data_IF_397527250183
#
_entry.id   IF_397527250183
#
_cell.length_a   1.000
_cell.length_b   1.000
_cell.length_c   1.000
_cell.angle_alpha   90.00
_cell.angle_beta   90.00
_cell.angle_gamma   90.00
#
_symmetry.space_group_name_H-M   'P 1'
#
loop_
_entity.id
_entity.type
_entity.pdbx_description
1 polymer ?
#
# COMPACT_ATOMS: atom_id res chain seq x y z
N UNK A 1 51.73 -54.01 44.93
CA UNK A 1 50.50 -54.90 43.88
C UNK A 1 49.40 -54.68 44.98
N UNK A 2 48.36 -53.59 45.00
CA UNK A 2 48.13 -53.13 43.97
C UNK A 2 46.75 -52.68 43.46
N UNK A 3 45.83 -52.07 43.46
CA UNK A 3 44.93 -51.97 42.37
C UNK A 3 44.21 -50.51 42.27
N UNK A 4 43.37 -50.14 41.76
CA UNK A 4 42.83 -50.78 40.28
C UNK A 4 43.44 -49.70 39.49
N UNK A 5 43.14 -49.55 38.27
CA UNK A 5 43.01 -48.21 37.57
C UNK A 5 41.50 -48.54 36.23
N UNK A 6 40.77 -47.95 36.57
CA UNK A 6 39.72 -47.71 35.96
C UNK A 6 39.57 -47.19 34.07
N UNK A 7 39.37 -48.03 33.49
CA UNK A 7 39.87 -46.91 31.92
C UNK A 7 37.86 -45.93 31.39
N UNK A 8 38.38 -45.20 31.72
CA UNK A 8 37.05 -44.03 31.16
C UNK A 8 36.80 -43.97 30.23
N UNK A 9 35.33 -43.72 30.13
CA UNK A 9 34.47 -43.41 29.45
C UNK A 9 34.39 -42.82 28.66
N UNK A 10 35.47 -42.33 27.29
CA UNK A 10 35.35 -41.62 26.27
C UNK A 10 33.79 -40.93 25.53
N UNK A 11 33.60 -39.95 26.49
CA UNK A 11 32.43 -39.58 26.18
C UNK A 11 32.48 -38.34 24.51
N UNK A 12 32.16 -38.81 23.61
CA UNK A 12 32.49 -38.20 22.54
C UNK A 12 31.68 -37.00 22.58
N UNK A 13 32.17 -35.82 22.58
CA UNK A 13 31.23 -34.51 22.68
C UNK A 13 31.01 -33.93 21.41
N UNK A 14 29.71 -34.35 20.76
CA UNK A 14 29.15 -34.40 19.23
C UNK A 14 29.69 -32.48 19.19
N UNK A 15 30.04 -31.70 18.85
CA UNK A 15 29.72 -30.43 18.51
C UNK A 15 28.91 -30.25 17.44
N UNK A 16 28.01 -28.94 17.62
CA UNK A 16 27.25 -29.16 16.27
C UNK A 16 27.45 -28.66 14.96
N UNK A 17 27.23 -29.28 14.31
CA UNK A 17 27.83 -29.09 12.65
C UNK A 17 28.12 -27.57 12.08
N UNK A 18 28.83 -26.92 11.98
CA UNK A 18 28.76 -25.57 11.12
C UNK A 18 27.73 -25.49 9.70
N UNK A 19 28.12 -26.25 9.25
CA UNK A 19 27.48 -26.62 7.50
C UNK A 19 25.93 -26.13 7.80
N UNK A 20 25.40 -26.23 8.73
CA UNK A 20 23.83 -26.25 8.94
C UNK A 20 23.37 -24.89 8.89
N UNK A 21 24.05 -24.43 9.61
CA UNK A 21 24.03 -23.00 10.23
C UNK A 21 24.47 -22.24 8.58
N UNK A 22 25.15 -22.29 7.93
CA UNK A 22 25.92 -21.82 6.77
C UNK A 22 24.90 -22.00 5.63
N UNK A 23 24.10 -23.33 5.41
CA UNK A 23 22.88 -23.69 4.62
C UNK A 23 21.67 -22.98 4.95
N UNK A 24 21.79 -22.48 6.10
CA UNK A 24 20.17 -22.01 6.63
C UNK A 24 20.26 -20.62 6.18
N UNK A 25 21.52 -19.88 6.25
CA UNK A 25 21.71 -18.18 6.10
C UNK A 25 21.70 -18.00 4.50
N UNK A 26 22.21 -19.11 3.79
CA UNK A 26 22.30 -19.34 2.07
C UNK A 26 20.96 -19.19 1.70
N UNK A 27 19.89 -20.60 2.42
CA UNK A 27 18.73 -20.41 2.03
C UNK A 27 17.89 -19.12 2.25
N UNK A 28 17.98 -18.49 3.44
CA UNK A 28 17.26 -16.96 3.62
C UNK A 28 17.80 -15.75 2.41
N UNK A 29 19.49 -16.53 2.37
CA UNK A 29 19.67 -15.12 1.52
C UNK A 29 19.44 -15.48 -0.32
N UNK A 30 18.70 -16.83 -0.52
CA UNK A 30 18.62 -16.95 -1.69
C UNK A 30 16.98 -16.51 -1.97
N UNK A 31 16.15 -16.76 -0.72
CA UNK A 31 15.19 -16.55 -1.17
C UNK A 31 14.55 -15.01 -0.66
N UNK A 32 15.22 -13.83 -0.10
CA UNK A 32 15.06 -12.65 -0.43
C UNK A 32 15.72 -11.85 -1.87
N UNK A 33 17.30 -12.73 -2.18
CA UNK A 33 17.16 -12.39 -3.49
C UNK A 33 16.28 -12.64 -4.99
N UNK A 34 15.78 -14.00 -4.40
CA UNK A 34 14.74 -14.28 -5.54
C UNK A 34 13.34 -13.45 -5.46
N UNK A 35 13.05 -13.00 -4.28
CA UNK A 35 12.03 -11.80 -4.14
C UNK A 35 12.47 -10.59 -4.39
N UNK A 36 13.08 -10.45 -4.13
CA UNK A 36 14.13 -9.24 -5.15
C UNK A 36 14.02 -8.96 -6.83
N UNK A 37 14.56 -9.90 -7.00
CA UNK A 37 14.99 -10.22 -8.72
C UNK A 37 12.81 -10.26 -9.04
N UNK A 38 12.36 -10.73 -8.72
CA UNK A 38 10.83 -11.11 -8.97
C UNK A 38 10.40 -9.82 -9.17
N UNK A 39 10.22 -8.83 -7.63
CA UNK A 39 9.91 -7.58 -7.95
C UNK A 39 10.86 -6.14 -8.60
N UNK A 40 11.88 -6.80 -8.85
CA UNK A 40 12.65 -6.09 -10.42
C UNK A 40 12.26 -6.54 -11.53
N UNK A 41 11.48 -7.31 -11.92
CA UNK A 41 11.28 -7.89 -13.17
C UNK A 41 10.00 -7.67 -13.57
N UNK A 42 8.85 -7.94 -12.65
CA UNK A 42 7.78 -6.90 -12.58
C UNK A 42 7.34 -5.59 -12.67
N UNK A 43 8.80 -4.92 -12.31
CA UNK A 43 8.73 -3.54 -12.59
C UNK A 43 9.09 -3.38 -13.72
N UNK A 44 10.31 -3.53 -14.09
CA UNK A 44 10.32 -3.45 -15.76
C UNK A 44 9.82 -3.92 -16.18
N UNK A 45 8.43 -5.30 -16.48
CA UNK A 45 7.74 -5.23 -17.20
C UNK A 45 6.67 -4.63 -17.19
N UNK A 46 6.48 -3.91 -16.53
CA UNK A 46 5.69 -2.48 -16.12
C UNK A 46 5.90 -1.14 -17.35
N UNK A 47 7.12 -0.94 -18.19
CA UNK A 47 7.43 -0.13 -18.46
C UNK A 47 6.51 0.94 -19.43
N UNK A 48 5.57 1.75 -19.08
CA UNK A 48 5.31 3.08 -19.94
C UNK A 48 4.82 2.23 -20.97
N UNK A 49 3.71 1.69 -21.09
CA UNK A 49 2.42 1.19 -21.83
C UNK A 49 1.29 2.53 -21.65
N UNK A 50 1.75 3.80 -22.24
CA UNK A 50 0.48 4.00 -22.36
C UNK A 50 -0.28 3.08 -23.67
N UNK A 51 -1.62 2.77 -23.41
CA UNK A 51 -2.64 2.55 -24.35
C UNK A 51 -2.66 3.63 -25.09
N UNK A 52 -2.48 3.17 -26.60
CA UNK A 52 -2.87 4.33 -27.49
C UNK A 52 -3.61 3.48 -28.48
N UNK A 53 -4.95 3.75 -28.87
CA UNK A 53 -5.67 3.24 -29.73
C UNK A 53 -6.80 4.10 -30.51
N UNK A 54 -6.96 3.95 -31.45
CA UNK A 54 -7.54 4.59 -32.40
C UNK A 54 -6.70 5.49 -33.22
N UNK A 55 -7.03 5.69 -34.39
CA UNK A 55 -5.37 6.79 -35.39
C UNK A 55 -6.04 8.17 -34.55
N UNK A 56 -4.05 8.69 -34.38
CA UNK A 56 -4.12 9.94 -34.68
C UNK A 56 -3.88 10.83 -35.50
N UNK A 57 -4.19 10.64 -36.49
CA UNK A 57 -3.75 10.66 -37.99
C UNK A 57 -5.28 10.60 -39.06
N UNK A 58 -6.70 10.34 -38.00
CA UNK A 58 -8.20 10.37 -38.71
C UNK A 58 -8.00 11.61 -39.78
N UNK A 59 -9.55 11.31 -40.32
CA UNK A 59 -9.56 12.48 -41.22
C UNK A 59 -10.50 13.90 -40.46
N UNK A 60 -9.73 14.56 -40.59
CA UNK A 60 -10.67 16.48 -40.36
C UNK A 60 -12.20 16.18 -40.73
N UNK A 61 -12.48 15.26 -41.07
CA UNK A 61 -13.69 14.78 -41.74
C UNK A 61 -14.33 14.80 -40.44
N UNK A 62 -14.22 13.80 -39.52
CA UNK A 62 -14.25 12.99 -38.61
C UNK A 62 -14.87 13.21 -37.07
N UNK A 63 -15.77 12.71 -36.71
CA UNK A 63 -16.05 13.39 -34.86
C UNK A 63 -14.89 12.77 -34.00
N UNK A 64 -14.09 13.63 -33.82
CA UNK A 64 -13.07 12.86 -32.74
C UNK A 64 -13.22 12.48 -31.17
N UNK A 65 -13.45 11.44 -30.88
CA UNK A 65 -13.90 11.09 -29.80
C UNK A 65 -12.94 10.60 -28.65
N UNK A 66 -12.09 10.69 -27.96
CA UNK A 66 -10.45 10.61 -26.96
C UNK A 66 -11.51 10.48 -25.63
N UNK A 67 -11.08 9.37 -25.32
CA UNK A 67 -11.64 8.66 -24.38
C UNK A 67 -10.35 8.21 -23.41
N UNK A 68 -10.00 8.54 -22.23
CA UNK A 68 -9.15 8.99 -21.57
C UNK A 68 -9.28 8.03 -19.98
N UNK A 69 -8.37 7.06 -19.37
CA UNK A 69 -9.05 6.36 -17.90
C UNK A 69 -8.63 7.78 -16.73
N UNK A 70 -9.94 7.68 -15.81
CA UNK A 70 -9.66 8.44 -14.50
C UNK A 70 -9.40 8.16 -13.41
N UNK A 71 -10.26 6.62 -12.93
CA UNK A 71 -10.63 5.62 -12.22
C UNK A 71 -10.59 4.29 -12.51
N UNK A 72 -10.10 3.02 -11.50
CA UNK A 72 -10.60 2.23 -11.70
C UNK A 72 -10.86 1.34 -10.40
N UNK A 73 -12.52 1.47 -9.43
CA UNK A 73 -12.63 0.78 -8.49
C UNK A 73 -13.69 -0.01 -8.58
N UNK A 74 -12.66 -1.50 -8.00
CA UNK A 74 -13.28 -3.12 -8.34
C UNK A 74 -13.50 -3.35 -7.23
N UNK A 75 -14.20 -2.41 -6.32
CA UNK A 75 -15.38 -2.93 -5.21
C UNK A 75 -16.31 -2.91 -5.39
N UNK A 76 -16.70 -1.92 -6.72
CA UNK A 76 -18.06 -1.89 -7.31
C UNK A 76 -17.92 -1.92 -8.69
N UNK A 77 -17.44 -2.67 -9.19
CA UNK A 77 -17.05 -2.80 -10.39
C UNK A 77 -17.14 -1.72 -11.51
N UNK A 78 -16.77 -0.40 -11.25
CA UNK A 78 -16.47 0.92 -12.14
C UNK A 78 -15.40 1.40 -12.49
N UNK A 79 -15.44 1.73 -13.67
CA UNK A 79 -14.49 2.44 -14.48
C UNK A 79 -14.55 4.12 -14.56
N UNK A 80 -14.23 4.94 -14.41
CA UNK A 80 -14.14 6.21 -14.43
C UNK A 80 -13.37 7.02 -15.36
N UNK A 81 -14.06 7.42 -16.50
CA UNK A 81 -13.44 7.66 -17.79
C UNK A 81 -14.02 9.07 -17.94
N UNK A 82 -13.13 10.08 -18.70
CA UNK A 82 -13.02 11.02 -19.20
C UNK A 82 -13.76 11.36 -20.91
N UNK A 83 -14.36 11.75 -21.08
CA UNK A 83 -15.09 11.62 -23.13
C UNK A 83 -14.22 12.66 -23.27
N UNK A 84 -13.48 13.19 -24.16
CA UNK A 84 -13.62 14.36 -24.74
C UNK A 84 -13.93 14.17 -26.06
N UNK A 85 -15.41 15.22 -26.48
CA UNK A 85 -15.47 15.37 -28.03
C UNK A 85 -15.21 16.00 -28.71
N UNK A 86 -14.59 16.12 -30.00
CA UNK A 86 -14.03 17.40 -30.81
C UNK A 86 -15.20 17.15 -32.02
N UNK A 87 -15.77 18.05 -32.81
CA UNK A 87 -16.67 17.80 -34.11
C UNK A 87 -15.43 19.09 -34.82
N UNK A 88 -15.59 18.15 -36.22
CA UNK A 88 -14.70 18.45 -37.47
C UNK A 88 -15.42 19.90 -38.18
N UNK A 89 -13.96 20.11 -38.78
CA UNK A 89 -14.18 21.84 -39.43
C UNK A 89 -15.57 21.54 -40.33
N UNK A 90 -16.08 20.72 -40.66
CA UNK A 90 -17.33 20.80 -42.25
C UNK A 90 -18.90 20.81 -40.79
N UNK A 91 -18.42 20.94 -39.24
CA UNK A 91 -19.68 21.18 -38.39
C UNK A 91 -19.43 22.60 -37.91
N UNK A 92 -18.27 23.05 -37.87
CA UNK A 92 -18.40 24.41 -37.05
C UNK A 92 -18.08 25.44 -38.62
N UNK A 93 -18.57 26.63 -37.52
CA UNK A 93 -18.99 27.83 -38.47
C UNK A 93 -17.46 28.82 -39.15
N UNK A 94 -17.50 29.45 -39.80
CA UNK A 94 -16.08 29.58 -40.66
C UNK A 94 -15.61 30.64 -39.88
N UNK A 95 -16.20 31.06 -38.40
CA UNK A 95 -15.23 32.01 -37.62
C UNK A 95 -14.28 30.53 -36.80
N UNK A 96 -14.69 29.81 -36.67
CA UNK A 96 -13.76 28.79 -35.87
C UNK A 96 -13.87 28.53 -34.65
N UNK A 97 -15.60 29.31 -34.15
CA UNK A 97 -15.75 29.42 -32.72
C UNK A 97 -16.73 28.76 -32.33
N UNK A 98 -17.89 28.17 -33.15
CA UNK A 98 -18.95 28.37 -33.03
C UNK A 98 -19.80 26.61 -33.89
N UNK A 99 -20.59 26.17 -33.14
CA UNK A 99 -21.21 25.06 -33.72
C UNK A 99 -22.31 25.11 -34.84
N UNK A 100 -22.21 24.85 -36.27
CA UNK A 100 -23.45 25.31 -37.29
C UNK A 100 -24.70 24.33 -37.15
N UNK A 101 -24.43 23.07 -36.83
CA UNK A 101 -25.22 21.83 -36.24
C UNK A 101 -25.14 21.52 -35.21
N UNK A 102 -26.47 20.85 -33.89
CA UNK A 102 -26.51 20.12 -33.37
C UNK A 102 -25.92 18.85 -33.63
N UNK A 103 -24.73 18.42 -32.67
CA UNK A 103 -24.35 17.11 -32.60
C UNK A 103 -24.28 16.13 -31.61
N UNK A 104 -24.58 15.35 -31.65
CA UNK A 104 -24.86 14.23 -30.29
C UNK A 104 -23.82 13.20 -30.39
N UNK A 105 -23.20 12.72 -29.48
CA UNK A 105 -22.38 11.72 -29.28
C UNK A 105 -23.11 10.95 -28.00
N UNK A 106 -23.36 9.43 -28.98
CA UNK A 106 -24.29 8.54 -27.66
C UNK A 106 -22.99 7.83 -27.35
N UNK A 107 -22.80 7.69 -26.13
CA UNK A 107 -21.99 6.89 -25.76
C UNK A 107 -22.80 5.64 -24.76
N UNK A 108 -22.90 4.51 -24.88
CA UNK A 108 -23.59 3.34 -23.99
C UNK A 108 -22.57 2.02 -23.52
N UNK A 109 -23.00 1.34 -22.59
CA UNK A 109 -22.96 1.78 -21.55
C UNK A 109 -22.79 2.87 -20.71
N UNK A 110 -23.36 3.48 -20.03
CA UNK A 110 -22.98 4.51 -18.71
C UNK A 110 -23.69 5.03 -18.27
N UNK A 111 -23.29 5.47 -16.80
CA UNK A 111 -24.05 6.14 -15.47
C UNK A 111 -24.28 7.45 -15.95
N UNK A 112 -25.69 7.29 -16.05
CA UNK A 112 -26.67 8.99 -16.69
C UNK A 112 -26.94 9.10 -17.15
N UNK A 113 -26.39 10.47 -17.95
CA UNK A 113 -26.85 10.58 -19.06
C UNK A 113 -26.27 10.37 -20.55
N UNK A 114 -26.43 9.15 -21.65
CA UNK A 114 -25.77 8.67 -22.05
C UNK A 114 -25.18 9.49 -23.68
N UNK A 115 -26.01 10.41 -23.67
CA UNK A 115 -25.93 11.75 -24.94
C UNK A 115 -24.88 12.61 -24.47
N UNK A 116 -23.79 12.76 -25.33
CA UNK A 116 -23.05 13.83 -25.02
C UNK A 116 -23.72 15.54 -25.81
N UNK A 117 -23.92 16.35 -25.91
CA UNK A 117 -24.38 17.45 -26.63
C UNK A 117 -23.36 18.51 -26.91
N UNK A 118 -23.34 18.97 -28.52
CA UNK A 118 -22.96 19.97 -28.67
C UNK A 118 -24.19 20.79 -29.73
N UNK A 119 -24.60 21.68 -28.84
CA UNK A 119 -25.50 22.42 -29.25
C UNK A 119 -25.30 23.46 -30.25
N UNK A 120 -26.34 23.70 -31.30
CA UNK A 120 -25.54 24.54 -32.45
C UNK A 120 -25.61 25.97 -31.70
N UNK A 121 -24.48 26.83 -31.88
CA UNK A 121 -23.41 27.88 -31.76
C UNK A 121 -22.91 27.86 -30.45
N UNK A 122 -22.63 26.57 -29.95
CA UNK A 122 -21.41 26.23 -28.88
C UNK A 122 -20.52 26.48 -29.40
N UNK A 123 -19.28 26.17 -28.30
CA UNK A 123 -18.35 25.69 -28.77
C UNK A 123 -17.84 24.30 -29.55
N UNK A 124 -16.73 23.82 -30.34
CA UNK A 124 -17.03 23.20 -30.82
C UNK A 124 -16.24 21.58 -30.48
N UNK A 125 -15.75 22.03 -28.72
CA UNK A 125 -15.03 20.76 -27.96
C UNK A 125 -16.15 20.72 -26.51
N UNK A 126 -16.01 19.54 -25.95
CA UNK A 126 -16.74 19.14 -24.98
C UNK A 126 -15.83 17.94 -24.39
N UNK A 127 -16.07 18.29 -22.84
CA UNK A 127 -15.05 16.46 -22.12
C UNK A 127 -16.22 16.44 -21.01
N UNK A 128 -17.03 15.43 -21.04
CA UNK A 128 -17.42 14.70 -19.89
C UNK A 128 -17.26 13.56 -18.83
N UNK A 129 -16.89 13.38 -17.77
CA UNK A 129 -16.40 12.24 -16.73
C UNK A 129 -18.09 11.59 -16.60
N UNK A 130 -17.29 10.39 -16.61
CA UNK A 130 -18.38 9.94 -16.58
C UNK A 130 -17.92 7.94 -15.92
N UNK A 131 -18.88 7.18 -15.72
CA UNK A 131 -18.49 6.33 -14.96
C UNK A 131 -19.43 4.89 -16.02
N UNK A 132 -18.33 3.76 -16.03
CA UNK A 132 -19.29 2.84 -16.82
C UNK A 132 -18.89 1.61 -15.85
N UNK A 133 -19.66 0.95 -15.97
CA UNK A 133 -19.83 -0.95 -15.96
C UNK A 133 -18.50 -1.34 -15.93
N UNK A 134 -17.82 -2.00 -15.08
CA UNK A 134 -16.91 -2.60 -15.67
C UNK A 134 -16.31 -4.07 -15.11
N UNK A 135 -17.42 -5.23 -15.62
CA UNK A 135 -17.68 -6.58 -15.21
C UNK A 135 -15.93 -6.99 -14.30
N UNK A 136 -16.41 -7.45 -13.17
CA UNK A 136 -14.78 -8.21 -13.05
C UNK A 136 -15.05 -9.14 -11.84
N UNK A 137 -14.04 -9.13 -10.98
CA UNK A 137 -14.08 -9.83 -9.49
C UNK A 137 -13.06 -9.24 -8.89
N UNK A 138 -12.66 -8.34 -7.92
CA UNK A 138 -12.07 -8.10 -6.95
C UNK A 138 -10.96 -8.88 -5.65
N UNK A 139 -11.92 -9.89 -5.64
CA UNK A 139 -11.68 -11.02 -4.79
C UNK A 139 -10.40 -11.55 -5.19
N UNK A 140 -10.25 -11.88 -6.98
CA UNK A 140 -8.89 -12.05 -7.16
C UNK A 140 -7.63 -11.20 -7.47
N UNK A 141 -7.63 -10.35 -6.70
CA UNK A 141 -6.31 -9.51 -6.30
C UNK A 141 -5.32 -10.56 -6.07
N UNK A 142 -4.12 -10.11 -6.18
CA UNK A 142 -3.69 -9.06 -7.20
C UNK A 142 -3.82 -8.83 -8.79
N UNK A 143 -4.49 -10.20 -9.08
CA UNK A 143 -4.42 -10.40 -10.73
C UNK A 143 -5.98 -10.17 -11.14
N UNK A 144 -6.71 -9.52 -10.50
CA UNK A 144 -8.13 -9.33 -10.68
C UNK A 144 -8.18 -8.12 -12.04
N UNK A 145 -8.69 -8.50 -13.09
CA UNK A 145 -9.06 -7.62 -14.28
C UNK A 145 -10.66 -7.23 -14.56
N UNK A 146 -10.95 -6.36 -15.28
CA UNK A 146 -12.10 -5.84 -15.04
C UNK A 146 -12.29 -5.50 -16.76
N UNK A 147 -13.78 -5.74 -17.57
CA UNK A 147 -13.57 -5.98 -19.20
C UNK A 147 -15.11 -4.89 -19.03
N UNK A 148 -15.27 -4.13 -19.86
CA UNK A 148 -16.13 -2.98 -20.29
C UNK A 148 -16.45 -3.39 -21.56
N UNK A 149 -17.71 -3.61 -22.59
CA UNK A 149 -17.78 -3.10 -24.00
C UNK A 149 -18.80 -1.62 -24.06
N UNK A 150 -18.24 -0.90 -24.57
CA UNK A 150 -18.64 0.70 -25.02
C UNK A 150 -18.77 0.74 -26.42
N UNK A 151 -19.97 1.22 -26.94
CA UNK A 151 -20.66 1.86 -28.59
C UNK A 151 -20.87 3.01 -28.14
N UNK A 152 -19.97 4.16 -29.14
CA UNK A 152 -20.17 5.60 -29.36
C UNK A 152 -20.14 5.42 -30.62
N UNK A 153 -21.45 6.31 -30.66
CA UNK A 153 -21.68 6.81 -32.16
C UNK A 153 -22.12 8.13 -32.19
N UNK A 154 -21.43 8.96 -33.10
CA UNK A 154 -21.89 10.44 -33.46
C UNK A 154 -22.93 10.83 -34.60
N UNK A 155 -23.88 11.23 -34.39
CA UNK A 155 -25.08 12.00 -35.40
C UNK A 155 -25.21 13.34 -35.48
N UNK A 156 -25.85 14.19 -36.24
CA UNK A 156 -26.19 15.54 -36.10
C UNK A 156 -27.56 15.15 -36.55
N UNK A 157 -28.58 16.22 -36.18
CA UNK A 157 -30.02 16.53 -35.64
C UNK A 157 -30.06 17.74 -36.54
N UNK A 158 -31.29 17.62 -37.91
CA UNK A 158 -31.31 19.12 -38.28
C UNK A 158 -32.78 19.71 -37.81
N UNK A 159 -33.62 20.83 -37.96
CA UNK A 159 -34.30 21.55 -38.17
C UNK A 159 -35.69 21.01 -37.73
N UNK A 160 -36.14 19.59 -38.66
CA UNK A 160 -37.30 19.26 -39.21
C UNK A 160 -37.25 17.62 -38.14
N UNK A 161 -36.30 17.31 -37.31
CA UNK A 161 -35.37 16.13 -36.58
C UNK A 161 -35.27 15.12 -37.07
N UNK A 162 -34.76 15.10 -38.27
CA UNK A 162 -33.70 13.72 -38.94
C UNK A 162 -32.36 13.54 -38.32
N UNK A 163 -31.85 12.59 -38.22
CA UNK A 163 -31.14 12.20 -37.85
C UNK A 163 -29.42 11.73 -38.70
N UNK A 164 -28.48 12.27 -39.14
CA UNK A 164 -27.67 12.39 -39.56
C UNK A 164 -25.85 11.56 -38.94
N UNK A 165 -25.94 10.36 -39.02
CA UNK A 165 -24.53 9.71 -38.64
C UNK A 165 -23.63 10.28 -39.35
N UNK A 166 -22.59 10.58 -38.44
CA UNK A 166 -21.70 11.11 -38.65
C UNK A 166 -20.19 9.94 -38.61
N UNK A 167 -19.11 9.81 -39.31
CA UNK A 167 -17.75 9.33 -39.02
C UNK A 167 -17.41 9.69 -37.89
N UNK A 168 -16.70 8.57 -36.98
CA UNK A 168 -16.53 8.74 -35.57
C UNK A 168 -14.84 8.12 -35.98
N UNK A 169 -14.07 9.14 -34.88
CA UNK A 169 -12.96 8.07 -35.10
C UNK A 169 -12.85 7.84 -33.33
N UNK A 170 -12.69 7.23 -32.90
CA UNK A 170 -12.49 7.01 -31.52
C UNK A 170 -11.03 6.53 -31.04
N UNK A 171 -10.64 7.18 -30.26
CA UNK A 171 -9.31 7.07 -29.73
C UNK A 171 -9.53 6.60 -28.08
N UNK A 172 -8.22 6.02 -27.75
CA UNK A 172 -8.35 6.17 -26.36
C UNK A 172 -6.50 6.75 -25.52
N UNK A 173 -6.83 7.52 -24.98
CA UNK A 173 -5.58 8.36 -24.27
C UNK A 173 -5.08 8.30 -23.05
N UNK A 174 -3.84 8.46 -23.12
CA UNK A 174 -3.43 8.72 -21.10
C UNK A 174 -2.99 7.33 -20.91
N UNK A 175 -2.95 7.64 -19.53
CA UNK A 175 -2.33 5.97 -18.79
C UNK A 175 -3.32 6.67 -16.77
N UNK A 176 -3.39 5.21 -16.80
CA UNK A 176 -3.76 5.30 -15.20
C UNK A 176 -2.66 4.80 -14.19
N UNK A 177 -2.42 5.45 -13.41
CA UNK A 177 -1.21 5.36 -12.12
C UNK A 177 -1.79 3.69 -11.64
N UNK A 178 -0.70 2.52 -11.48
CA UNK A 178 -0.92 1.48 -11.63
C UNK A 178 -1.84 0.03 -12.22
N UNK A 179 -2.24 0.74 -13.45
CA UNK A 179 -3.33 -0.09 -14.19
C UNK A 179 -2.97 -0.40 -15.53
N UNK A 180 -2.95 -1.03 -16.61
CA UNK A 180 -2.82 -1.02 -17.28
C UNK A 180 -4.07 -1.89 -18.48
N UNK A 181 -4.42 -1.22 -19.72
CA UNK A 181 -5.85 -0.81 -20.67
C UNK A 181 -5.10 -1.89 -21.93
N UNK A 182 -5.89 -2.55 -22.32
CA UNK A 182 -5.74 -3.31 -23.53
C UNK A 182 -7.29 -2.90 -23.65
N UNK A 183 -7.19 -2.38 -25.46
CA UNK A 183 -8.17 -1.62 -25.98
C UNK A 183 -8.61 -2.37 -27.51
N UNK A 184 -9.83 -2.67 -27.39
CA UNK A 184 -10.11 -3.11 -29.15
C UNK A 184 -11.07 -2.97 -29.47
N UNK A 185 -11.44 -2.51 -30.75
CA UNK A 185 -12.99 -2.14 -31.64
C UNK A 185 -13.32 -3.48 -32.32
N UNK A 186 -13.94 -4.22 -31.73
CA UNK A 186 -14.19 -5.73 -32.48
C UNK A 186 -16.13 -4.96 -33.39
N UNK A 187 -16.28 -5.35 -34.62
CA UNK A 187 -17.50 -5.59 -35.04
C UNK A 187 -18.17 -7.14 -34.76
N UNK A 188 -19.05 -6.77 -33.92
CA UNK A 188 -19.44 -8.43 -33.75
C UNK A 188 -20.38 -8.87 -35.13
N UNK A 189 -20.73 -10.40 -35.22
CA UNK A 189 -21.23 -10.68 -36.36
C UNK A 189 -22.87 -10.52 -36.46
N UNK A 190 -23.10 -10.45 -35.49
CA UNK A 190 -24.17 -9.85 -34.99
C UNK A 190 -24.56 -8.60 -34.12
N UNK A 191 -24.29 -7.13 -35.32
CA UNK A 191 -24.06 -5.85 -34.76
C UNK A 191 -25.24 -5.84 -33.73
N UNK A 192 -25.00 -4.66 -32.87
CA UNK A 192 -25.69 -3.97 -31.84
C UNK A 192 -26.33 -3.03 -32.93
N UNK A 193 -27.65 -3.17 -33.36
CA UNK A 193 -28.49 -1.97 -33.85
C UNK A 193 -29.11 -0.98 -33.11
N UNK A 194 -28.58 0.58 -32.88
CA UNK A 194 -28.97 1.64 -32.68
C UNK A 194 -29.64 2.09 -32.94
N UNK A 195 -31.23 2.45 -32.89
CA UNK A 195 -32.43 3.31 -33.23
C UNK A 195 -31.73 4.92 -32.84
N UNK A 196 -32.00 5.73 -34.08
CA UNK A 196 -31.55 7.25 -33.62
C UNK A 196 -32.87 7.79 -32.98
N UNK A 197 -33.00 9.12 -33.01
CA UNK A 197 -34.54 9.92 -32.87
C UNK A 197 -35.23 9.75 -33.60
N UNK A 198 -35.05 9.88 -35.19
CA UNK A 198 -35.87 9.73 -36.17
C UNK A 198 -36.28 7.96 -36.51
N UNK A 199 -35.98 7.37 -36.16
CA UNK A 199 -36.38 5.69 -36.32
C UNK A 199 -35.35 4.71 -37.15
N UNK A 200 -33.87 5.70 -37.67
CA UNK A 200 -32.90 4.70 -38.14
C UNK A 200 -31.97 4.00 -37.71
N UNK A 201 -32.41 2.61 -37.87
CA UNK A 201 -31.05 1.87 -37.46
C UNK A 201 -30.02 1.63 -38.11
N UNK A 202 -29.02 1.98 -37.23
CA UNK A 202 -27.51 2.14 -37.45
C UNK A 202 -26.54 0.80 -37.02
N UNK A 203 -25.93 -0.07 -37.06
CA UNK A 203 -24.89 -0.74 -36.73
C UNK A 203 -23.85 -0.12 -36.03
N UNK A 204 -23.74 -0.51 -34.98
CA UNK A 204 -22.66 0.03 -34.01
C UNK A 204 -21.50 -0.69 -33.77
N UNK A 205 -20.01 -0.20 -33.78
CA UNK A 205 -19.01 -0.91 -33.07
C UNK A 205 -19.01 -1.05 -31.65
N UNK A 206 -18.38 -2.14 -31.49
CA UNK A 206 -18.42 -2.38 -29.73
C UNK A 206 -16.79 -2.55 -29.61
N UNK A 207 -16.29 -1.50 -29.04
CA UNK A 207 -15.49 -0.94 -28.21
C UNK A 207 -14.57 -1.38 -26.51
N UNK A 208 -14.41 -2.69 -27.14
CA UNK A 208 -13.64 -3.45 -25.65
C UNK A 208 -12.54 -2.79 -25.59
N UNK A 209 -13.00 -2.56 -23.84
CA UNK A 209 -11.57 -2.13 -22.34
C UNK A 209 -11.61 -3.36 -21.74
N UNK A 210 -10.23 -3.72 -21.72
CA UNK A 210 -10.32 -4.66 -20.58
C UNK A 210 -8.87 -4.19 -19.54
N UNK A 211 -9.01 -3.64 -18.01
CA UNK A 211 -8.44 -2.77 -17.34
C UNK A 211 -7.69 -4.13 -16.52
N UNK A 212 -6.33 -4.14 -16.33
CA UNK A 212 -5.69 -5.10 -15.56
C UNK A 212 -4.40 -4.37 -14.16
N UNK A 213 -4.13 -5.17 -13.76
CA UNK A 213 -3.14 -4.30 -12.15
C UNK A 213 -1.64 -4.60 -13.29
N UNK A 214 -1.17 -3.09 -13.26
CA UNK A 214 0.46 -2.71 -13.72
C UNK A 214 1.02 -3.62 -12.64
N UNK A 215 2.23 -4.27 -13.76
CA UNK A 215 3.67 -4.91 -13.00
C UNK A 215 4.62 -3.61 -12.09
N UNK A 216 4.09 -3.51 -11.86
CA UNK A 216 4.17 -2.09 -10.76
C UNK A 216 3.70 -2.07 -9.27
N UNK A 217 2.28 -2.51 -9.43
CA UNK A 217 1.45 -2.46 -8.66
C UNK A 217 1.72 -4.27 -8.04
N UNK A 218 1.78 -4.89 -9.16
CA UNK A 218 1.97 -6.34 -8.81
C UNK A 218 2.88 -6.79 -7.92
N UNK A 219 4.61 -5.36 -8.14
CA UNK A 219 5.72 -5.68 -7.64
C UNK A 219 5.32 -5.24 -6.11
N UNK A 220 4.65 -4.25 -5.57
CA UNK A 220 4.69 -3.22 -4.53
C UNK A 220 3.76 -4.50 -3.57
N UNK A 221 2.85 -4.88 -4.31
CA UNK A 221 1.85 -6.06 -3.65
C UNK A 221 2.44 -7.47 -3.28
N UNK A 222 3.68 -8.14 -3.84
CA UNK A 222 4.65 -9.34 -3.64
C UNK A 222 5.84 -8.66 -2.59
N UNK A 223 6.23 -7.42 -2.40
CA UNK A 223 6.83 -6.73 -1.54
C UNK A 223 5.94 -6.30 -0.47
N UNK A 224 4.88 -6.05 -0.32
CA UNK A 224 4.43 -5.79 1.20
C UNK A 224 3.79 -7.21 1.65
N UNK A 225 3.39 -8.25 0.59
CA UNK A 225 3.09 -9.60 1.40
C UNK A 225 4.53 -9.91 1.71
N UNK A 226 5.72 -10.00 1.33
CA UNK A 226 6.66 -10.58 1.27
C UNK A 226 6.93 -10.34 3.11
N UNK A 227 6.90 -8.88 3.36
CA UNK A 227 6.73 -8.30 4.60
C UNK A 227 6.21 -9.42 5.77
N UNK A 228 4.29 -9.35 5.20
CA UNK A 228 3.55 -9.89 5.95
C UNK A 228 3.69 -11.13 6.61
N UNK A 229 4.45 -11.83 5.46
CA UNK A 229 5.11 -13.53 5.76
C UNK A 229 6.19 -13.43 6.58
N UNK A 230 7.35 -12.42 6.07
CA UNK A 230 8.34 -12.56 6.99
C UNK A 230 8.27 -12.27 8.70
N UNK A 231 7.42 -11.52 9.05
CA UNK A 231 6.87 -11.42 10.30
C UNK A 231 6.58 -12.31 11.17
N UNK A 232 5.77 -13.01 10.81
CA UNK A 232 5.42 -14.40 11.66
C UNK A 232 6.85 -15.44 12.13
N UNK A 233 7.45 -15.53 10.87
CA UNK A 233 8.79 -16.52 10.71
C UNK A 233 9.81 -15.41 11.61
N UNK A 234 9.93 -14.43 11.70
CA UNK A 234 10.67 -14.05 12.60
C UNK A 234 10.17 -13.86 14.26
N UNK A 235 9.01 -14.01 14.40
CA UNK A 235 8.11 -14.46 15.79
C UNK A 235 8.22 -15.81 15.97
N UNK A 236 8.21 -16.63 15.20
CA UNK A 236 7.75 -17.91 15.63
C UNK A 236 9.66 -18.32 16.20
N UNK A 237 10.27 -18.21 14.86
CA UNK A 237 11.81 -18.10 15.42
C UNK A 237 12.58 -17.82 16.99
N UNK A 238 11.91 -16.61 17.62
CA UNK A 238 12.35 -16.17 18.67
C UNK A 238 11.15 -16.88 19.29
N UNK A 239 10.46 -16.75 19.63
CA UNK A 239 9.30 -18.03 20.27
C UNK A 239 9.88 -19.53 20.64
N UNK A 240 10.39 -20.01 19.17
CA UNK A 240 10.91 -21.76 19.28
C UNK A 240 12.27 -21.75 20.13
N UNK A 241 13.01 -20.48 19.70
CA UNK A 241 14.42 -20.25 20.84
C UNK A 241 14.06 -19.83 21.71
N UNK A 242 13.26 -18.98 22.64
CA UNK A 242 13.11 -19.00 23.74
C UNK A 242 12.69 -20.63 24.35
N UNK A 243 11.89 -20.65 23.66
CA UNK A 243 11.00 -22.37 24.49
C UNK A 243 12.23 -23.25 24.71
N UNK A 244 13.08 -23.83 23.44
CA UNK A 244 14.25 -24.56 23.19
C UNK A 244 15.14 -24.34 25.09
N UNK A 245 15.23 -23.26 25.47
CA UNK A 245 16.13 -22.64 26.11
C UNK A 245 17.40 -22.25 25.51
N UNK A 246 17.32 -21.75 24.41
CA UNK A 246 18.55 -21.06 23.52
C UNK A 246 18.92 -19.76 23.93
N UNK A 247 17.65 -18.66 24.40
CA UNK A 247 17.60 -17.67 25.13
C UNK A 247 16.86 -17.80 25.95
N UNK A 248 17.27 -16.05 26.86
CA UNK A 248 16.59 -15.87 27.81
C UNK A 248 15.15 -15.35 27.17
N UNK A 249 14.32 -15.56 28.42
CA UNK A 249 12.98 -15.11 28.03
C UNK A 249 12.94 -13.56 29.09
N UNK A 250 12.69 -12.76 28.26
CA UNK A 250 12.40 -11.27 28.90
C UNK A 250 10.96 -10.96 28.59
N UNK A 251 9.90 -10.28 29.20
CA UNK A 251 8.60 -9.39 28.94
C UNK A 251 8.35 -8.50 27.72
N UNK A 252 10.17 -8.16 27.50
CA UNK A 252 10.35 -6.71 26.85
C UNK A 252 9.82 -7.46 24.95
N UNK A 253 10.20 -8.48 25.17
CA UNK A 253 9.72 -9.70 23.40
C UNK A 253 8.23 -9.65 23.55
N UNK A 254 7.61 -9.96 24.65
CA UNK A 254 6.21 -10.14 24.48
C UNK A 254 5.47 -9.08 24.07
N UNK A 255 5.65 -8.04 23.83
CA UNK A 255 4.94 -6.87 24.27
C UNK A 255 5.76 -6.39 22.30
N UNK A 256 6.70 -6.80 21.98
CA UNK A 256 6.98 -6.71 20.72
C UNK A 256 6.34 -7.63 19.53
N UNK A 257 5.71 -9.14 20.34
CA UNK A 257 5.67 -9.84 19.34
C UNK A 257 4.08 -9.33 19.46
N UNK A 258 3.40 -8.87 20.48
CA UNK A 258 2.02 -8.38 20.66
C UNK A 258 2.05 -6.87 19.66
N UNK A 259 3.14 -6.20 19.42
CA UNK A 259 2.98 -5.21 18.31
C UNK A 259 3.28 -5.65 17.14
N UNK A 260 4.06 -6.67 16.41
CA UNK A 260 3.69 -7.52 15.67
C UNK A 260 2.46 -7.95 15.41
N UNK A 261 1.83 -8.26 16.02
CA UNK A 261 0.14 -8.62 15.53
C UNK A 261 -0.71 -7.32 15.05
N UNK A 262 -0.50 -6.38 16.00
CA UNK A 262 -1.94 -5.24 15.89
C UNK A 262 -1.22 -4.58 14.35
N UNK A 263 0.24 -4.77 14.25
CA UNK A 263 1.00 -4.03 12.82
C UNK A 263 0.46 -4.81 11.37
N UNK A 264 0.07 -5.83 11.98
CA UNK A 264 -0.49 -6.55 10.71
C UNK A 264 -1.76 -6.14 10.06
N UNK A 265 -2.69 -6.07 10.90
CA UNK A 265 -4.21 -5.56 10.19
C UNK A 265 -4.18 -4.04 9.25
N UNK A 266 -3.33 -3.25 9.89
CA UNK A 266 -2.85 -2.04 9.20
C UNK A 266 -2.03 -2.23 7.35
N UNK A 267 -1.31 -3.47 8.29
CA UNK A 267 -0.43 -3.69 6.91
C UNK A 267 -1.08 -4.41 5.37
N UNK A 268 -2.30 -4.77 6.01
CA UNK A 268 -3.18 -5.64 5.20
C UNK A 268 -3.99 -4.28 4.15
N UNK A 269 -4.07 -3.42 4.72
CA UNK A 269 -4.95 -2.54 4.64
C UNK A 269 -4.19 -1.56 3.10
N UNK A 270 -2.60 -1.62 3.51
CA UNK A 270 -2.00 -0.90 2.26
C UNK A 270 -1.71 -1.75 1.13
N UNK A 271 -2.59 -3.06 0.65
CA UNK A 271 -2.33 -3.40 -0.27
C UNK A 271 -2.91 -2.47 -1.33
N UNK A 272 -1.81 -2.82 -2.45
CA UNK A 272 -2.65 -1.82 -3.60
C UNK A 272 -4.42 -1.75 -3.95
N UNK A 273 -5.42 -0.87 -3.94
CA UNK A 273 -6.53 -0.33 -4.07
C UNK A 273 -7.24 -1.18 -2.60
N UNK A 274 -6.53 -1.56 -1.72
CA UNK A 274 -7.47 -1.90 -0.81
C UNK A 274 -8.50 -2.76 -0.91
N UNK A 275 -7.79 -4.02 -1.03
CA UNK A 275 -8.95 -5.11 -1.84
C UNK A 275 -10.24 -5.45 -0.72
N UNK A 276 -10.73 -5.41 -0.92
CA UNK A 276 -12.43 -5.67 0.54
C UNK A 276 -12.00 -6.82 1.24
N UNK A 277 -12.54 -6.80 2.39
CA UNK A 277 -12.22 -8.71 3.36
C UNK A 277 -13.14 -9.39 2.61
N UNK A 278 -12.64 -10.34 2.70
CA UNK A 278 -12.91 -11.84 2.18
C UNK A 278 -11.98 -12.05 0.69
N UNK A 279 -11.04 -11.15 0.20
CA UNK A 279 -10.56 -11.42 -0.85
C UNK A 279 -9.20 -12.86 -0.78
N UNK A 280 -9.62 -13.44 -2.04
CA UNK A 280 -8.26 -14.72 -2.10
C UNK A 280 -7.03 -14.57 -1.05
N UNK A 281 -6.67 -13.35 -0.88
CA UNK A 281 -5.18 -13.01 -0.59
C UNK A 281 -5.21 -13.03 1.19
N UNK A 282 -6.60 -12.69 1.83
CA UNK A 282 -6.99 -13.07 3.25
C UNK A 282 -6.98 -14.18 3.40
N UNK A 283 -7.46 -15.52 3.13
CA UNK A 283 -7.47 -16.53 2.97
C UNK A 283 -6.12 -17.43 2.82
N UNK A 284 -5.47 -17.22 1.41
CA UNK A 284 -4.37 -17.48 1.45
C UNK A 284 -2.95 -17.21 2.52
N UNK A 285 -2.84 -15.61 2.74
CA UNK A 285 -1.84 -15.16 3.19
C UNK A 285 -2.20 -14.80 4.37
N UNK A 286 -3.12 -13.97 4.85
CA UNK A 286 -3.20 -12.87 6.20
C UNK A 286 -3.95 -13.55 7.17
N UNK A 287 -5.13 -14.77 6.97
CA UNK A 287 -5.26 -15.37 8.09
C UNK A 287 -3.97 -16.41 8.25
N UNK A 288 -3.52 -17.36 7.62
CA UNK A 288 -1.85 -17.87 7.88
C UNK A 288 -0.73 -16.90 8.68
N UNK A 289 -0.79 -15.93 8.53
CA UNK A 289 -0.30 -15.06 8.81
C UNK A 289 -0.20 -14.49 10.69
N UNK A 290 -1.70 -14.29 10.83
CA UNK A 290 -2.14 -13.89 11.84
C UNK A 290 -2.63 -15.25 13.08
N UNK A 291 -2.67 -16.27 12.37
CA UNK A 291 -2.52 -17.87 13.53
C UNK A 291 -0.91 -17.62 13.55
N UNK A 292 0.18 -17.79 12.62
CA UNK A 292 1.33 -17.77 13.06
C UNK A 292 1.97 -16.70 13.89
N UNK A 293 1.30 -15.44 13.76
CA UNK A 293 1.83 -14.86 14.84
C UNK A 293 0.96 -14.94 16.56
N UNK A 294 0.09 -15.42 16.16
CA UNK A 294 -0.28 -15.85 17.83
C UNK A 294 -0.28 -17.05 18.20
N UNK A 295 0.48 -17.87 17.27
CA UNK A 295 0.87 -19.28 18.43
C UNK A 295 2.20 -19.17 18.48
N UNK A 296 3.18 -18.02 17.72
CA UNK A 296 4.23 -17.87 18.32
C UNK A 296 4.34 -16.97 19.50
N UNK A 297 3.17 -16.10 19.83
CA UNK A 297 2.96 -15.19 20.97
C UNK A 297 2.43 -16.43 22.42
N UNK A 298 1.83 -17.55 22.10
CA UNK A 298 1.46 -18.52 23.09
C UNK A 298 2.81 -19.28 23.21
N UNK A 299 3.13 -19.88 22.00
CA UNK A 299 4.65 -20.75 22.43
C UNK A 299 5.81 -20.00 23.40
N UNK A 300 6.12 -18.51 22.95
CA UNK A 300 6.32 -17.38 24.02
C UNK A 300 6.05 -17.29 25.20
N UNK A 301 4.64 -17.17 25.63
CA UNK A 301 3.69 -17.48 26.71
C UNK A 301 4.71 -18.68 27.73
N UNK A 302 4.14 -19.79 26.61
CA UNK A 302 4.52 -21.07 27.46
C UNK A 302 6.18 -21.60 27.73
N UNK A 303 7.32 -20.72 26.72
CA UNK A 303 8.39 -20.57 26.96
C UNK A 303 8.38 -18.86 28.28
N UNK A 304 7.97 -18.85 28.85
CA UNK A 304 7.98 -17.72 29.96
C UNK A 304 7.88 -18.79 31.14
N UNK A 305 6.50 -19.21 31.12
CA UNK A 305 6.03 -20.60 31.81
C UNK A 305 6.78 -21.43 32.50
N UNK A 306 7.89 -21.42 31.28
CA UNK A 306 8.99 -22.92 31.37
C UNK A 306 10.31 -22.45 31.90
N UNK A 307 10.65 -21.27 31.88
CA UNK A 307 11.87 -20.87 32.05
C UNK A 307 12.08 -19.66 33.12
N UNK A 308 10.53 -18.71 33.32
CA UNK A 308 11.01 -17.67 33.77
C UNK A 308 11.07 -17.56 35.15
N UNK A 309 11.44 -16.37 35.52
CA UNK A 309 11.93 -16.54 37.22
C UNK A 309 11.26 -16.51 38.54
N UNK A 310 10.88 -17.63 39.13
CA UNK A 310 9.95 -17.79 39.95
C UNK A 310 9.90 -16.29 41.19
N UNK A 311 8.44 -15.92 40.90
CA UNK A 311 8.44 -14.62 42.33
C UNK A 311 9.05 -15.25 43.31
N UNK A 312 10.01 -14.93 43.87
CA UNK A 312 10.10 -15.32 45.31
C UNK A 312 9.24 -14.73 46.33
N UNK A 313 8.72 -16.07 47.28
CA UNK A 313 7.62 -15.48 48.59
C UNK A 313 7.90 -14.31 49.14
N UNK A 314 7.06 -13.54 49.32
CA UNK A 314 7.04 -11.72 49.81
C UNK A 314 7.40 -12.17 51.23
N UNK A 315 8.80 -12.64 51.89
CA UNK A 315 8.90 -12.60 53.57
C UNK A 315 7.95 -11.95 54.44
N UNK A 316 7.04 -12.73 54.85
CA UNK A 316 6.00 -12.08 56.08
C UNK A 316 6.75 -11.32 56.90
N UNK A 317 6.79 -9.99 56.98
CA UNK A 317 7.39 -8.86 57.58
C UNK A 317 7.30 -9.50 58.73
N UNK A 318 9.02 -10.03 59.06
CA UNK A 318 8.58 -10.62 61.16
C UNK A 318 8.12 -9.60 61.75
N UNK A 319 7.21 -9.81 62.71
CA UNK A 319 6.73 -8.81 63.35
C UNK A 319 7.85 -8.43 64.35
N UNK A 320 7.76 -6.53 64.18
CA UNK A 320 9.09 -5.91 65.04
C UNK A 320 8.21 -5.75 66.20
N UNK A 321 8.55 -6.67 67.00
CA UNK A 321 7.48 -7.10 68.60
C UNK A 321 8.86 -7.46 69.45
N UNK A 322 9.48 -7.12 70.15
CA UNK A 322 10.03 -7.40 71.31
C UNK A 322 11.35 -8.07 71.29
N UNK A 323 12.77 -7.44 71.18
CA UNK A 323 13.83 -7.61 72.40
C UNK A 323 14.69 -6.02 72.44
N UNK A 324 14.58 -5.36 73.66
CA UNK A 324 15.26 -4.28 74.01
C UNK A 324 16.29 -5.52 75.65
N UNK A 325 17.62 -5.36 75.55
CA UNK A 325 17.86 -5.09 76.74
C UNK A 325 19.32 -4.46 76.69
N UNK A 326 19.67 -3.63 77.39
CA UNK A 326 21.14 -2.80 77.17
C UNK A 326 22.41 -3.59 77.12
N UNK A 327 23.19 -2.54 76.27
CA UNK A 327 25.00 -2.69 77.24
C UNK A 327 25.27 -1.02 77.27
N UNK A 328 25.41 -1.10 78.33
CA UNK A 328 25.99 0.63 78.76
C UNK A 328 27.54 0.63 78.94
N UNK A 329 28.11 1.95 78.41
CA UNK A 329 29.66 1.87 78.14
C UNK A 329 29.35 3.32 77.51
N UNK A 330 30.21 4.15 78.03
CA UNK A 330 30.48 5.31 77.69
C UNK A 330 31.78 5.35 77.24
N UNK A 331 32.31 6.41 76.00
CA UNK A 331 33.39 6.88 75.78
C UNK A 331 33.07 8.01 74.43
N UNK A 332 33.34 9.31 75.17
CA UNK A 332 34.13 10.13 73.76
C UNK A 332 33.69 10.68 72.57
N UNK A 333 32.39 11.79 72.64
CA UNK A 333 32.98 12.97 72.34
C UNK A 333 34.95 13.25 71.10
N UNK A 334 34.30 12.93 70.31
CA UNK A 334 35.21 13.88 68.82
C UNK A 334 34.11 13.92 67.63
N UNK A 335 34.14 15.30 67.27
CA UNK A 335 33.93 15.91 66.21
C UNK A 335 32.59 15.76 65.38
N UNK A 336 31.93 16.54 65.97
CA UNK A 336 30.89 17.30 65.50
C UNK A 336 31.20 19.00 64.43
N UNK A 337 32.04 18.61 63.73
CA UNK A 337 32.95 19.94 63.17
C UNK A 337 32.98 19.01 61.44
N UNK A 338 32.95 17.92 61.51
CA UNK A 338 33.22 17.18 59.80
C UNK A 338 31.74 17.65 58.90
N UNK A 339 30.82 17.89 59.27
CA UNK A 339 29.37 17.80 58.55
C UNK A 339 28.72 18.85 58.40
N UNK A 340 29.49 20.16 59.49
CA UNK A 340 29.09 21.62 58.80
C UNK A 340 29.79 21.77 57.33
N UNK A 341 31.06 21.65 57.51
CA UNK A 341 31.58 22.05 55.97
C UNK A 341 31.48 22.03 54.73
N UNK A 342 30.75 20.68 55.00
CA UNK A 342 30.60 19.95 53.32
C UNK A 342 29.52 20.64 53.12
N UNK A 343 28.44 20.93 53.17
CA UNK A 343 27.29 21.53 52.87
C UNK A 343 27.51 23.46 52.26
N UNK A 344 28.59 23.78 53.09
CA UNK A 344 28.85 24.86 52.37
C UNK A 344 29.48 25.43 51.17
N UNK A 345 30.25 24.25 50.78
CA UNK A 345 30.98 24.64 49.15
C UNK A 345 30.07 24.74 48.08
N UNK A 346 28.66 23.84 47.79
CA UNK A 346 27.78 23.50 46.61
C UNK A 346 26.67 24.51 46.36
N UNK A 347 26.70 25.55 47.30
CA UNK A 347 25.57 26.54 47.44
C UNK A 347 26.17 27.71 47.07
N UNK A 348 27.58 27.87 46.79
CA UNK A 348 28.11 29.09 46.55
C UNK A 348 28.90 29.38 45.41
N UNK A 349 28.22 29.02 43.99
CA UNK A 349 28.51 28.12 42.77
C UNK A 349 27.46 28.75 42.11
N UNK A 350 26.59 29.28 42.13
CA UNK A 350 25.77 29.51 41.22
C UNK A 350 25.30 31.65 41.68
N UNK A 351 25.10 32.02 40.44
CA UNK A 351 25.15 33.86 40.58
C UNK A 351 26.38 34.57 40.25
N UNK A 352 26.12 35.27 39.65
CA UNK A 352 27.23 36.53 39.73
C UNK A 352 28.83 36.34 38.90
N UNK A 353 28.50 36.57 37.70
CA UNK A 353 29.59 37.30 36.44
C UNK A 353 29.64 36.40 35.31
N UNK A 354 29.29 37.66 34.05
CA UNK A 354 29.29 39.10 34.43
C UNK A 354 29.00 39.28 32.97
N UNK A 355 28.44 40.53 33.00
CA UNK A 355 28.12 41.47 32.15
C UNK A 355 29.28 42.46 32.09
N UNK A 356 29.96 43.18 31.04
CA UNK A 356 29.11 43.74 29.81
C UNK A 356 30.26 43.71 29.08
N UNK A 357 29.95 44.04 27.66
CA UNK A 357 30.75 45.11 26.35
C UNK A 357 30.47 44.83 24.92
N UNK A 358 29.24 44.95 24.43
CA UNK A 358 29.74 46.36 23.63
C UNK A 358 29.37 45.97 21.87
N UNK A 359 28.10 45.83 21.78
CA UNK A 359 27.48 47.50 21.07
C UNK A 359 27.78 47.92 20.31
N UNK A 360 26.98 48.06 19.08
CA UNK A 360 27.22 48.90 17.20
C UNK A 360 27.71 48.42 16.38
N UNK A 361 27.30 49.50 15.70
CA UNK A 361 26.49 50.09 14.48
C UNK A 361 26.41 49.72 13.12
N UNK A 362 25.85 49.70 11.93
CA UNK A 362 24.36 49.48 11.87
C UNK A 362 23.76 49.64 10.70
N UNK A 363 22.31 49.36 10.20
CA UNK A 363 21.87 49.52 8.97
C UNK A 363 22.23 48.66 7.34
N UNK A 364 21.43 48.44 6.64
CA UNK A 364 20.29 49.07 5.93
C UNK A 364 19.87 47.79 4.94
N UNK A 365 18.22 47.82 4.38
CA UNK A 365 17.57 48.25 3.40
C UNK A 365 17.84 47.52 2.22
N UNK A 366 16.81 46.51 1.66
CA UNK A 366 15.64 47.34 0.29
C UNK A 366 16.16 47.21 -1.00
N UNK A 367 15.45 46.59 -2.47
CA UNK A 367 14.57 46.29 -2.49
C UNK A 367 14.55 45.41 -3.57
N UNK A 368 12.90 45.26 -3.94
CA UNK A 368 12.73 45.21 -5.28
C UNK A 368 12.81 43.80 -6.12
N UNK A 369 11.88 42.97 -6.59
CA UNK A 369 11.92 42.35 -7.69
C UNK A 369 10.04 41.58 -7.82
#
# INVERSE_FOLDING_TARGET
MSAPEAGGSEAHERAPRPRRRLWLLISLAALGLVVYLLVVALYASSGARSSTFGDPTASDTDVDVTISPLAVNGAVERLSLDISVEAPDSLIEANGVAMKKQLLVLVTPVDGAQTIALDKGSIPRITKTTSVVAGGSVENWPFDRYSTGLIVVAYTVDADGNAEVQQTNVMWKGYLSGWNFAVASVIPPDPVMLELPDGTEVPAPLLTVEASRSGSTLAFGVLLLSVLVVMPVLVLFVAISAFTGRRKVEATLMSWMGAMLFATIPLRGFLPGSPPIGSWIDFLIVLWVIVALVAGLAVYVAAWSRWGTRATPKEPRASRAGRGRAVRGDENEVSSTMTAERLRRDYGRREYGRREDGRRDDERRDDEG
#
